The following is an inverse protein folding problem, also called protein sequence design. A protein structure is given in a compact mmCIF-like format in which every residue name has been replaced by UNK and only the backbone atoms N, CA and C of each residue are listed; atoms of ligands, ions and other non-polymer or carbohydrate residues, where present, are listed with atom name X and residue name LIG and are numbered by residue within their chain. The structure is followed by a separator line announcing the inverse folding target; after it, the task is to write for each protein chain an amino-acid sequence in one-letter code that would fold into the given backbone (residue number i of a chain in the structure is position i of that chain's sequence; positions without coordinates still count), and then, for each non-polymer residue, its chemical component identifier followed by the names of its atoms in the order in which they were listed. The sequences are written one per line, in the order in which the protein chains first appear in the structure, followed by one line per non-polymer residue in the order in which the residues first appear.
data_IF_227276379528
#
_entry.id   IF_227276379528
#
_cell.length_a   1.000
_cell.length_b   1.000
_cell.length_c   1.000
_cell.angle_alpha   90.00
_cell.angle_beta   90.00
_cell.angle_gamma   90.00
#
_symmetry.space_group_name_H-M   'P 1'
#
loop_
_entity.id
_entity.type
_entity.pdbx_description
1 polymer ?
#
# COMPACT_ATOMS: atom_id res chain seq x y z
N UNK A 1 21.09 -39.15 -17.66
CA UNK A 1 19.25 -38.96 -17.50
C UNK A 1 19.15 -38.37 -15.96
N UNK A 2 19.99 -38.95 -15.17
CA UNK A 2 19.15 -37.98 -13.57
C UNK A 2 19.45 -36.73 -13.47
N UNK A 3 20.77 -36.23 -13.61
CA UNK A 3 20.99 -34.59 -13.56
C UNK A 3 20.38 -33.60 -14.49
N UNK A 4 19.48 -34.08 -15.14
CA UNK A 4 18.58 -33.51 -16.05
C UNK A 4 16.98 -33.37 -15.60
N UNK A 5 17.04 -34.35 -15.11
CA UNK A 5 15.25 -34.74 -14.55
C UNK A 5 15.72 -34.13 -13.17
N UNK A 6 16.69 -33.81 -12.06
CA UNK A 6 16.74 -33.26 -11.04
C UNK A 6 17.04 -31.07 -11.10
N UNK A 7 17.74 -31.06 -12.28
CA UNK A 7 17.63 -29.76 -12.78
C UNK A 7 16.03 -29.09 -12.92
N UNK A 8 15.30 -29.85 -13.84
CA UNK A 8 14.28 -29.37 -14.41
C UNK A 8 13.18 -29.55 -12.94
N UNK A 9 13.25 -30.49 -12.03
CA UNK A 9 12.81 -30.36 -10.45
C UNK A 9 12.90 -29.27 -9.73
N UNK A 10 14.14 -29.01 -9.56
CA UNK A 10 14.52 -27.63 -9.39
C UNK A 10 14.06 -26.33 -9.53
N UNK A 11 13.90 -26.29 -10.98
CA UNK A 11 13.10 -25.35 -11.73
C UNK A 11 12.11 -24.97 -11.65
N UNK A 12 11.26 -26.25 -11.66
CA UNK A 12 9.78 -25.99 -10.99
C UNK A 12 9.56 -25.94 -9.85
N UNK A 13 10.64 -25.67 -8.48
CA UNK A 13 10.03 -25.45 -7.37
C UNK A 13 10.17 -24.07 -7.27
N UNK A 14 11.40 -23.52 -7.84
CA UNK A 14 11.68 -21.87 -7.91
C UNK A 14 10.47 -21.06 -8.48
N UNK A 15 9.47 -21.91 -9.20
CA UNK A 15 8.62 -21.19 -9.52
C UNK A 15 7.33 -20.90 -8.69
N UNK A 16 7.26 -21.64 -7.24
CA UNK A 16 6.65 -21.73 -6.38
C UNK A 16 6.48 -20.87 -5.21
N UNK A 17 8.07 -20.31 -4.76
CA UNK A 17 8.23 -19.06 -3.97
C UNK A 17 7.92 -17.59 -4.46
N UNK A 18 6.34 -17.73 -4.69
CA UNK A 18 6.08 -16.23 -4.59
C UNK A 18 5.98 -15.96 -2.64
N UNK A 19 6.81 -15.32 -2.48
CA UNK A 19 6.57 -14.59 -0.98
C UNK A 19 5.04 -14.22 -1.16
N UNK A 20 3.86 -14.74 -0.20
CA UNK A 20 3.04 -14.26 -0.16
C UNK A 20 3.02 -13.55 1.20
N UNK A 21 2.71 -12.13 0.63
CA UNK A 21 2.46 -10.98 1.53
C UNK A 21 1.47 -11.46 2.92
N UNK A 22 1.17 -11.04 3.57
CA UNK A 22 0.42 -11.70 5.11
C UNK A 22 -0.70 -10.57 4.55
N UNK A 23 -1.04 -9.71 3.60
CA UNK A 23 -1.99 -8.83 3.23
C UNK A 23 -2.61 -9.82 2.33
N UNK A 24 -4.20 -9.48 2.52
CA UNK A 24 -5.02 -9.76 1.18
C UNK A 24 -6.08 -9.31 0.76
N UNK A 25 -6.08 -8.41 -0.62
CA UNK A 25 -6.67 -7.43 -0.82
C UNK A 25 -7.94 -8.13 -1.52
N UNK A 26 -8.22 -9.14 -0.87
CA UNK A 26 -9.88 -10.13 -1.92
C UNK A 26 -11.12 -9.36 -1.40
N UNK A 27 -11.93 -8.98 -2.75
CA UNK A 27 -13.20 -8.28 -2.72
C UNK A 27 -13.69 -6.66 -1.56
N UNK A 28 -12.01 -6.19 -2.11
CA UNK A 28 -12.33 -4.85 -1.36
C UNK A 28 -12.45 -3.91 -2.54
N UNK A 29 -13.93 -3.43 -2.48
CA UNK A 29 -15.15 -3.12 -3.77
C UNK A 29 -14.52 -1.40 -3.77
N UNK A 30 -14.76 -0.95 -2.35
CA UNK A 30 -14.99 0.49 -1.85
C UNK A 30 -13.80 0.93 -0.31
N UNK A 31 -13.70 1.80 -0.82
CA UNK A 31 -13.24 2.50 0.56
C UNK A 31 -13.16 4.09 0.83
N UNK A 32 -12.78 4.58 1.55
CA UNK A 32 -12.74 6.06 1.95
C UNK A 32 -11.39 6.90 1.81
N UNK A 33 -11.15 7.28 0.70
CA UNK A 33 -9.71 7.91 0.53
C UNK A 33 -8.96 8.59 1.54
N UNK A 34 -8.04 8.65 1.85
CA UNK A 34 -7.34 9.54 3.00
C UNK A 34 -5.76 9.42 2.29
N UNK A 35 -5.58 11.40 2.53
CA UNK A 35 -4.31 11.43 2.66
C UNK A 35 -3.95 12.33 3.75
N UNK A 36 -2.95 12.26 4.88
CA UNK A 36 -2.47 12.70 5.96
C UNK A 36 -1.15 12.88 5.91
N UNK A 37 -0.74 14.50 5.72
CA UNK A 37 0.69 15.32 5.94
C UNK A 37 0.76 15.48 7.65
N UNK A 38 1.61 14.82 7.93
CA UNK A 38 2.33 15.00 9.35
C UNK A 38 3.28 15.89 9.07
N UNK A 39 3.35 17.06 8.83
CA UNK A 39 4.38 17.81 8.39
C UNK A 39 4.45 18.97 7.79
N UNK A 40 5.06 20.07 8.42
CA UNK A 40 4.73 21.24 7.42
C UNK A 40 5.63 21.74 6.58
N UNK A 41 6.93 20.68 6.75
CA UNK A 41 7.63 21.12 5.15
C UNK A 41 7.70 20.83 4.30
N UNK A 42 6.50 20.03 4.16
CA UNK A 42 5.94 19.72 2.87
C UNK A 42 4.63 20.73 2.29
N UNK A 43 4.54 21.21 1.44
CA UNK A 43 3.64 21.99 0.31
C UNK A 43 2.16 21.21 0.90
N UNK A 44 0.91 21.81 1.79
CA UNK A 44 -0.19 21.58 2.22
C UNK A 44 -1.18 20.76 0.58
N UNK A 45 -0.37 21.50 -0.62
CA UNK A 45 -1.23 21.73 -2.33
C UNK A 45 -0.81 19.75 -2.63
N UNK A 46 0.30 19.47 -2.02
CA UNK A 46 0.41 17.85 -2.18
C UNK A 46 -0.81 17.01 -1.45
N UNK A 47 -1.16 17.50 -0.57
CA UNK A 47 -1.94 16.45 -0.09
C UNK A 47 -3.26 16.35 -1.31
N UNK A 48 -3.36 17.29 -1.88
CA UNK A 48 -4.78 16.49 -2.71
C UNK A 48 -4.38 16.45 -4.34
N UNK A 49 -2.37 16.51 -4.38
CA UNK A 49 -2.06 15.95 -5.60
C UNK A 49 -2.24 14.43 -5.48
N UNK A 50 -1.98 13.61 -4.22
CA UNK A 50 -1.49 12.51 -3.83
C UNK A 50 -3.03 11.93 -3.66
N UNK A 51 -3.96 12.56 -3.25
CA UNK A 51 -5.30 11.74 -3.36
C UNK A 51 -6.34 11.87 -4.82
N UNK A 52 -6.06 13.04 -5.30
CA UNK A 52 -6.03 12.86 -7.05
C UNK A 52 -5.24 11.80 -7.64
N UNK A 53 -4.24 11.42 -7.19
CA UNK A 53 -3.31 10.14 -7.97
C UNK A 53 -4.61 8.64 -7.08
N UNK A 54 -4.52 8.67 -5.67
CA UNK A 54 -5.64 7.40 -5.22
C UNK A 54 -6.40 7.36 -5.77
N UNK A 55 -7.01 8.29 -6.07
CA UNK A 55 -8.81 8.59 -6.63
C UNK A 55 -8.50 8.01 -8.09
N UNK A 56 -7.63 8.67 -8.70
CA UNK A 56 -7.61 8.01 -10.06
C UNK A 56 -7.08 6.46 -10.14
N UNK A 57 -6.39 6.31 -9.67
CA UNK A 57 -6.16 4.33 -9.19
C UNK A 57 -6.62 3.67 -9.15
N UNK A 58 -7.84 4.19 -7.99
CA UNK A 58 -8.92 2.94 -7.63
C UNK A 58 -10.26 3.45 -8.89
N UNK A 59 -10.09 4.10 -9.57
CA UNK A 59 -11.30 4.31 -10.52
C UNK A 59 -10.74 3.15 -11.72
N UNK A 60 -9.39 3.46 -12.04
CA UNK A 60 -8.56 2.30 -13.16
C UNK A 60 -8.54 0.96 -12.51
N UNK A 61 -8.93 0.62 -11.10
CA UNK A 61 -9.24 -0.59 -10.53
C UNK A 61 -10.80 -1.05 -10.51
N UNK A 62 -11.80 -0.29 -10.92
CA UNK A 62 -13.06 -0.26 -10.90
C UNK A 62 -13.48 -0.61 -9.14
N UNK A 63 -12.53 0.19 -8.09
CA UNK A 63 -12.59 0.52 -6.87
C UNK A 63 -13.46 1.76 -6.32
N UNK A 64 -14.62 1.92 -5.90
CA UNK A 64 -15.55 3.20 -5.54
C UNK A 64 -14.93 3.79 -4.40
N UNK A 65 -14.27 5.32 -4.54
CA UNK A 65 -14.06 5.76 -3.69
C UNK A 65 -14.94 6.35 -2.69
N UNK A 66 -15.58 6.31 -1.75
CA UNK A 66 -17.15 6.68 -0.63
C UNK A 66 -16.43 7.83 0.08
N UNK A 67 -17.30 8.51 0.55
CA UNK A 67 -16.80 9.47 1.83
C UNK A 67 -17.16 8.62 2.93
N UNK A 68 -18.18 7.53 2.61
CA UNK A 68 -18.58 6.55 4.14
C UNK A 68 -18.13 5.61 3.89
N UNK A 69 -17.09 4.87 4.15
CA UNK A 69 -17.07 3.04 4.15
C UNK A 69 -16.24 2.96 5.36
N UNK A 70 -16.84 1.24 5.60
CA UNK A 70 -16.35 1.03 7.17
C UNK A 70 -14.31 0.98 6.70
N UNK A 71 -13.70 1.27 5.76
CA UNK A 71 -12.44 0.78 5.22
C UNK A 71 -12.01 2.20 4.65
N UNK A 72 -11.07 2.40 4.58
CA UNK A 72 -10.23 3.45 4.64
C UNK A 72 -9.08 3.54 3.69
N UNK A 73 -8.06 3.59 2.55
CA UNK A 73 -7.31 3.97 2.37
C UNK A 73 -6.43 4.79 2.42
N UNK A 74 -5.67 5.06 3.19
CA UNK A 74 -4.70 6.09 3.05
C UNK A 74 -3.21 6.06 3.16
N UNK A 75 -2.97 7.41 2.55
CA UNK A 75 -1.44 7.77 3.33
C UNK A 75 -1.12 8.59 3.93
N UNK A 76 0.13 8.16 4.58
CA UNK A 76 0.34 8.80 6.06
C UNK A 76 2.27 9.17 5.39
N UNK A 77 2.00 10.36 5.62
CA UNK A 77 3.36 10.98 5.20
C UNK A 77 4.33 11.95 6.11
N UNK A 78 5.17 11.65 6.49
CA UNK A 78 5.74 12.38 7.53
C UNK A 78 7.47 11.96 7.74
N UNK A 79 7.72 13.17 8.29
CA UNK A 79 9.57 12.97 8.30
C UNK A 79 9.83 12.53 9.80
N UNK A 80 10.68 11.64 9.98
CA UNK A 80 11.38 10.77 10.83
C UNK A 80 12.78 11.04 10.94
N UNK A 81 13.19 11.39 12.12
CA UNK A 81 14.91 11.10 12.39
C UNK A 81 15.23 9.72 12.31
N UNK A 82 16.89 9.86 11.81
CA UNK A 82 16.88 8.55 11.90
C UNK A 82 18.98 8.69 11.95
N UNK A 83 19.12 8.70 13.07
CA UNK A 83 20.79 9.44 13.91
C UNK A 83 20.61 10.50 13.46
N UNK A 84 21.10 11.45 12.70
CA UNK A 84 21.35 13.19 12.67
C UNK A 84 20.56 13.02 11.53
N UNK A 85 19.91 12.42 11.04
CA UNK A 85 19.71 12.62 9.33
C UNK A 85 17.80 12.43 9.65
N UNK A 86 17.17 13.65 8.86
CA UNK A 86 15.92 13.51 8.33
C UNK A 86 15.47 13.19 7.62
N UNK A 87 14.71 12.06 7.66
CA UNK A 87 14.17 11.04 6.65
C UNK A 87 12.79 11.26 6.31
N UNK A 88 12.10 11.08 4.83
CA UNK A 88 10.72 11.00 4.55
C UNK A 88 10.40 9.77 4.53
N UNK A 89 9.05 9.88 5.32
CA UNK A 89 8.56 8.41 5.43
C UNK A 89 6.82 8.76 5.03
N UNK A 90 6.70 7.50 3.71
CA UNK A 90 5.45 7.69 2.99
C UNK A 90 4.94 6.25 3.42
N UNK A 91 3.89 5.86 3.63
CA UNK A 91 2.93 4.58 4.19
C UNK A 91 1.73 4.73 3.46
N UNK A 92 1.32 3.60 2.38
CA UNK A 92 0.17 3.00 2.19
C UNK A 92 -0.08 2.19 2.68
N UNK A 93 -2.12 2.49 3.45
CA UNK A 93 -2.17 1.21 4.37
C UNK A 93 -4.09 1.30 3.92
N UNK A 94 -4.44 0.23 4.11
CA UNK A 94 -6.11 -0.19 3.81
C UNK A 94 -6.19 -0.49 5.68
N UNK A 95 -7.21 0.25 6.22
CA UNK A 95 -7.67 0.14 7.21
C UNK A 95 -9.16 -0.45 7.20
N UNK A 96 -9.63 -1.39 8.08
CA UNK A 96 -10.88 -2.12 7.79
C UNK A 96 -11.29 -1.81 9.24
N UNK A 97 -12.68 -2.25 9.27
CA UNK A 97 -13.53 -3.25 10.81
C UNK A 97 -13.47 -4.86 10.64
N UNK A 98 -13.02 -5.04 11.75
CA UNK A 98 -13.41 -6.71 11.74
C UNK A 98 -13.85 -7.32 12.82
N UNK A 99 -14.30 -8.34 13.07
CA UNK A 99 -14.85 -8.73 14.45
C UNK A 99 -13.68 -9.83 14.81
N UNK A 100 -13.11 -9.62 15.94
CA UNK A 100 -12.70 -11.02 16.54
C UNK A 100 -13.54 -12.18 16.53
N UNK A 101 -13.50 -13.75 16.42
CA UNK A 101 -14.11 -14.47 16.46
C UNK A 101 -14.61 -14.92 17.79
N UNK A 102 -13.67 -14.98 18.34
CA UNK A 102 -14.11 -15.44 19.87
C UNK A 102 -14.71 -14.87 20.98
N UNK A 103 -14.67 -13.62 21.03
CA UNK A 103 -15.18 -11.86 21.67
C UNK A 103 -15.87 -11.61 20.73
N UNK A 104 -16.61 -11.83 19.34
CA UNK A 104 -17.39 -11.07 19.06
C UNK A 104 -17.08 -9.30 18.74
N UNK A 105 -16.21 -9.02 19.49
CA UNK A 105 -15.42 -7.47 19.37
C UNK A 105 -15.34 -7.01 17.89
N UNK A 106 -16.08 -5.66 17.59
CA UNK A 106 -15.08 -5.08 16.62
C UNK A 106 -14.03 -4.70 16.74
N UNK A 107 -13.24 -4.50 15.97
CA UNK A 107 -11.90 -3.76 15.93
C UNK A 107 -11.83 -3.69 14.85
N UNK A 108 -10.94 -2.53 14.64
CA UNK A 108 -9.79 -1.60 13.10
C UNK A 108 -8.52 -2.87 12.90
N UNK A 109 -8.56 -2.99 11.92
CA UNK A 109 -7.45 -3.88 11.71
C UNK A 109 -6.84 -3.13 10.36
N UNK A 110 -5.02 -3.20 10.26
CA UNK A 110 -4.99 -2.51 8.95
C UNK A 110 -4.90 -4.48 7.85
N UNK A 111 -5.11 -4.22 7.06
CA UNK A 111 -5.35 -5.46 5.80
C UNK A 111 -4.62 -5.22 4.32
N UNK A 112 -3.38 -3.53 4.62
CA UNK A 112 -2.78 -3.58 3.72
C UNK A 112 -1.44 -2.72 4.53
N UNK A 113 -0.36 -2.82 4.11
CA UNK A 113 0.62 -1.53 4.33
C UNK A 113 1.94 -2.10 3.99
N UNK A 114 2.10 -0.88 3.26
CA UNK A 114 3.92 -0.72 2.27
C UNK A 114 3.77 0.51 1.94
N UNK A 115 4.90 0.54 2.39
CA UNK A 115 5.57 2.09 2.51
C UNK A 115 7.54 1.98 2.34
N UNK A 116 7.93 3.62 1.77
CA UNK A 116 8.95 3.74 1.93
C UNK A 116 9.58 5.00 2.97
N UNK A 117 11.39 4.85 3.19
CA UNK A 117 12.00 5.86 3.73
C UNK A 117 12.74 6.00 3.19
N UNK A 118 13.22 7.26 2.73
CA UNK A 118 14.28 7.65 2.01
C UNK A 118 14.69 9.44 2.31
N UNK A 119 15.80 9.59 2.42
CA UNK A 119 16.60 10.91 2.57
C UNK A 119 16.32 11.54 1.53
N UNK A 120 15.51 12.77 1.00
CA UNK A 120 15.07 12.92 0.37
C UNK A 120 16.32 14.48 -0.30
N UNK A 121 16.27 14.68 -1.77
CA UNK A 121 17.25 15.59 -2.44
C UNK A 121 16.05 16.61 -2.99
N UNK A 122 14.91 16.22 -3.80
CA UNK A 122 14.05 16.79 -3.55
C UNK A 122 12.57 15.93 -3.16
N UNK A 123 12.45 16.55 -2.29
CA UNK A 123 10.73 16.19 -1.59
C UNK A 123 9.92 16.33 -2.01
N UNK A 124 9.74 17.26 -2.54
CA UNK A 124 8.20 17.37 -3.31
C UNK A 124 8.13 16.24 -4.88
N UNK A 125 9.14 16.24 -5.27
CA UNK A 125 8.99 15.44 -6.46
C UNK A 125 9.45 13.98 -5.99
N UNK A 126 10.28 13.60 -5.11
CA UNK A 126 10.13 12.43 -4.59
C UNK A 126 9.24 11.82 -4.20
N UNK A 127 8.29 12.33 -3.10
CA UNK A 127 6.87 12.88 -2.65
C UNK A 127 6.01 11.59 -3.53
N UNK A 128 6.21 12.46 -4.64
CA UNK A 128 4.70 11.84 -5.56
C UNK A 128 5.39 10.78 -6.43
N UNK A 129 7.13 10.18 -6.59
CA UNK A 129 7.24 9.49 -7.76
C UNK A 129 7.03 8.42 -6.39
N UNK A 130 7.25 8.25 -5.45
CA UNK A 130 6.81 6.96 -4.23
C UNK A 130 5.53 7.05 -3.85
N UNK A 131 4.82 7.91 -3.94
CA UNK A 131 3.48 7.48 -4.18
C UNK A 131 2.60 7.05 -4.75
N UNK A 132 3.17 7.18 -6.53
CA UNK A 132 2.51 6.43 -7.89
C UNK A 132 3.50 4.90 -7.43
N UNK A 133 4.64 4.80 -7.67
CA UNK A 133 5.16 3.24 -6.74
C UNK A 133 4.18 2.90 -6.01
N UNK A 134 4.04 3.20 -4.76
CA UNK A 134 3.19 2.28 -4.11
C UNK A 134 1.77 1.74 -4.66
N UNK A 135 1.16 3.34 -5.53
CA UNK A 135 -0.18 2.45 -5.38
C UNK A 135 -0.23 1.50 -6.93
N UNK A 136 1.18 1.71 -7.71
CA UNK A 136 1.20 0.49 -8.73
C UNK A 136 1.47 -0.67 -8.44
N UNK A 137 2.28 -1.05 -6.79
CA UNK A 137 2.38 -2.01 -6.29
C UNK A 137 1.10 -2.46 -5.63
N UNK A 138 0.17 -1.76 -5.17
CA UNK A 138 -0.66 -1.93 -4.40
C UNK A 138 -2.10 -2.14 -5.47
N UNK A 139 -2.07 -2.03 -7.05
CA UNK A 139 -2.81 -2.31 -7.87
C UNK A 139 -1.98 -3.87 -8.25
N UNK A 140 -1.18 -3.66 -8.59
CA UNK A 140 -0.91 -5.40 -8.67
C UNK A 140 -1.29 -6.01 -8.03
N UNK A 141 -1.04 -6.09 -6.68
CA UNK A 141 -1.75 -6.98 -5.89
C UNK A 141 -3.16 -6.88 -5.95
N UNK A 142 -3.64 -5.97 -5.54
CA UNK A 142 -5.07 -5.90 -5.69
C UNK A 142 -5.79 -7.22 -7.22
N UNK A 143 -5.27 -6.81 -8.30
CA UNK A 143 -5.38 -7.50 -9.29
C UNK A 143 -5.08 -9.10 -9.23
N UNK A 144 -4.15 -9.62 -8.64
CA UNK A 144 -3.76 -11.02 -8.14
C UNK A 144 -4.78 -11.32 -7.17
N UNK A 145 -5.26 -10.66 -6.76
CA UNK A 145 -6.45 -11.31 -5.21
C UNK A 145 -7.52 -11.62 -5.61
N UNK A 146 -7.91 -10.35 -6.67
CA UNK A 146 -9.43 -10.49 -7.19
C UNK A 146 -9.22 -11.11 -9.02
N UNK A 147 -8.81 -11.91 -9.28
CA UNK A 147 -8.64 -12.54 -10.52
C UNK A 147 -9.34 -13.62 -10.34
#
# INVERSE_FOLDING_TARGET
MNLLRNLFICLLLAYTAHAQTPFVLTGVKSYYPVVELNTDKIDASYKKRILDMLVQKSTELGVETKNFSTRSLAFLISYIGVGDTLALKIELMLGESAMRLDTKEEIFVLSYLNGRIFVPEDAEEELLEHAEELLEIFAVQYKEDNL
#
